data_IF_241755859767
#
_entry.id   IF_241755859767
#
_cell.length_a   1.000
_cell.length_b   1.000
_cell.length_c   1.000
_cell.angle_alpha   90.00
_cell.angle_beta   90.00
_cell.angle_gamma   90.00
#
_symmetry.space_group_name_H-M   'P 1'
#
loop_
_entity.id
_entity.type
_entity.pdbx_description
1 polymer ?
#
# COMPACT_ATOMS: atom_id res chain seq x y z
N UNK A 1 26.93 -3.75 -16.31
CA UNK A 1 25.88 -3.51 -14.94
C UNK A 1 24.70 -2.88 -15.78
N UNK A 2 22.80 -3.63 -15.69
CA UNK A 2 22.21 -3.66 -16.39
C UNK A 2 21.51 -2.61 -15.12
N UNK A 3 20.94 -1.63 -15.56
CA UNK A 3 20.22 -0.57 -15.15
C UNK A 3 18.61 -0.98 -15.52
N UNK A 4 17.44 -1.59 -14.80
CA UNK A 4 16.59 -1.59 -15.65
C UNK A 4 15.39 -0.40 -15.02
N UNK A 5 15.49 0.76 -15.80
CA UNK A 5 14.08 1.52 -16.06
C UNK A 5 13.61 2.06 -14.86
N UNK A 6 14.22 3.11 -14.29
CA UNK A 6 13.60 4.12 -13.63
C UNK A 6 13.74 5.72 -14.10
N UNK A 7 13.05 6.31 -14.82
CA UNK A 7 13.12 7.52 -15.45
C UNK A 7 13.30 8.68 -13.93
N UNK A 8 14.56 9.15 -14.26
CA UNK A 8 14.46 10.27 -13.28
C UNK A 8 15.05 11.62 -13.61
N UNK A 9 13.81 12.16 -12.75
CA UNK A 9 13.30 13.68 -13.11
C UNK A 9 14.70 14.28 -13.50
N UNK A 10 15.01 15.00 -14.43
CA UNK A 10 16.22 15.53 -14.26
C UNK A 10 16.23 16.64 -13.51
N UNK A 11 15.50 17.32 -13.25
CA UNK A 11 15.13 18.93 -12.42
C UNK A 11 14.53 18.80 -11.20
N UNK A 12 14.65 17.14 -10.50
CA UNK A 12 14.11 17.28 -9.23
C UNK A 12 12.84 18.09 -8.82
N UNK A 13 12.12 17.96 -9.98
CA UNK A 13 10.46 18.51 -10.08
C UNK A 13 9.84 17.28 -9.68
N UNK A 14 10.17 16.30 -9.38
CA UNK A 14 8.87 15.61 -8.53
C UNK A 14 8.96 14.94 -7.29
N UNK A 15 8.01 15.29 -6.77
CA UNK A 15 8.04 15.37 -4.94
C UNK A 15 8.03 13.58 -5.23
N UNK A 16 8.47 13.44 -4.27
CA UNK A 16 8.07 12.11 -3.58
C UNK A 16 7.15 11.83 -2.86
N UNK A 17 6.64 10.55 -3.34
CA UNK A 17 5.86 10.30 -3.39
C UNK A 17 4.93 10.60 -1.22
N UNK A 18 3.80 10.83 -1.11
CA UNK A 18 3.44 10.83 0.43
C UNK A 18 2.44 9.68 1.04
N UNK A 19 2.44 9.43 2.46
CA UNK A 19 1.61 8.22 2.81
C UNK A 19 1.32 9.28 3.89
N UNK A 20 -0.60 8.88 4.06
CA UNK A 20 -1.49 9.57 4.86
C UNK A 20 -1.76 8.41 5.59
N UNK A 21 -2.29 8.49 6.98
CA UNK A 21 -3.55 7.85 7.52
C UNK A 21 -4.54 8.67 7.41
N UNK A 22 -5.48 8.94 6.70
CA UNK A 22 -7.11 9.56 6.82
C UNK A 22 -7.75 9.03 8.44
N UNK A 23 -7.80 7.54 8.49
CA UNK A 23 -8.11 7.06 10.02
C UNK A 23 -9.65 6.16 9.41
N UNK A 24 -9.58 6.21 8.30
CA UNK A 24 -10.98 4.91 7.69
C UNK A 24 -11.16 3.44 8.42
N UNK A 25 -9.89 2.83 8.11
CA UNK A 25 -9.20 1.88 8.55
C UNK A 25 -8.26 1.55 9.70
N UNK A 26 -8.37 2.66 10.78
CA UNK A 26 -7.75 2.66 12.09
C UNK A 26 -8.49 2.68 13.23
N UNK A 27 -8.65 1.55 14.22
CA UNK A 27 -9.69 1.13 15.10
C UNK A 27 -9.52 2.33 16.71
N UNK A 28 -8.22 2.41 16.45
CA UNK A 28 -7.36 3.01 17.59
C UNK A 28 -7.39 4.80 17.61
N UNK A 29 -7.28 5.28 18.77
CA UNK A 29 -7.63 7.15 18.50
C UNK A 29 -6.01 7.31 18.08
N UNK A 30 -6.51 8.58 16.84
CA UNK A 30 -6.26 9.19 16.14
C UNK A 30 -6.20 11.04 16.26
N UNK A 31 -5.04 11.73 16.78
CA UNK A 31 -5.22 13.06 17.38
C UNK A 31 -5.38 14.15 15.85
N UNK A 32 -4.83 13.61 14.70
CA UNK A 32 -5.29 14.02 13.83
C UNK A 32 -6.30 13.56 12.45
N UNK A 33 -7.46 12.83 13.31
CA UNK A 33 -8.19 11.85 12.30
C UNK A 33 -9.17 12.64 11.72
N UNK A 34 -9.11 11.69 10.29
CA UNK A 34 -9.59 13.12 8.82
C UNK A 34 -11.09 12.57 8.80
N UNK A 35 -10.74 11.27 8.95
CA UNK A 35 -12.30 10.67 8.54
C UNK A 35 -12.49 9.44 9.60
N UNK A 36 -13.89 9.18 9.97
CA UNK A 36 -14.32 8.28 11.33
C UNK A 36 -13.93 7.23 10.48
N UNK A 37 -13.66 6.13 11.18
CA UNK A 37 -13.34 4.49 11.62
C UNK A 37 -15.01 3.77 10.62
N UNK A 38 -14.51 2.86 10.11
CA UNK A 38 -14.94 2.06 8.96
C UNK A 38 -14.96 0.83 10.07
N UNK A 39 -15.72 0.13 10.82
CA UNK A 39 -15.87 -1.33 11.26
C UNK A 39 -15.98 -2.25 10.24
N UNK A 40 -15.89 -1.91 8.52
CA UNK A 40 -16.26 -3.36 7.50
C UNK A 40 -15.29 -3.08 6.93
N UNK A 41 -14.17 -2.30 7.03
CA UNK A 41 -12.88 -2.11 6.01
C UNK A 41 -12.23 -3.12 7.05
N UNK A 42 -11.19 -3.18 6.24
CA UNK A 42 -9.61 -3.95 6.51
C UNK A 42 -9.40 -3.22 7.25
N UNK A 43 -8.58 -3.64 8.61
CA UNK A 43 -7.58 -2.74 9.83
C UNK A 43 -6.61 -2.52 9.14
N UNK A 44 -5.86 -1.21 9.08
CA UNK A 44 -4.64 -0.71 9.09
C UNK A 44 -3.73 -1.79 9.57
N UNK A 45 -2.90 -2.27 8.99
CA UNK A 45 -1.56 -2.81 9.74
C UNK A 45 -0.61 -1.79 10.44
N UNK A 46 -0.22 -1.74 11.14
CA UNK A 46 0.60 -0.65 12.60
C UNK A 46 1.81 -0.56 11.92
N UNK A 47 2.63 -1.29 10.69
CA UNK A 47 3.95 -0.77 9.95
C UNK A 47 3.29 -0.24 8.32
N UNK A 48 2.05 0.54 8.43
CA UNK A 48 1.63 0.39 6.83
C UNK A 48 2.65 1.53 6.58
N UNK A 49 2.97 2.72 7.13
CA UNK A 49 4.07 3.55 6.59
C UNK A 49 4.88 3.03 6.21
N UNK A 50 5.70 2.14 6.92
CA UNK A 50 6.86 1.38 6.37
C UNK A 50 6.69 0.37 4.99
N UNK A 51 6.03 -0.46 5.38
CA UNK A 51 5.20 -0.83 4.09
C UNK A 51 5.14 0.29 2.65
N UNK A 52 4.44 1.23 2.96
CA UNK A 52 4.58 2.58 2.12
C UNK A 52 6.11 2.58 1.35
N UNK A 53 7.05 2.49 2.21
CA UNK A 53 8.09 3.24 2.12
C UNK A 53 8.87 2.21 0.71
N UNK A 54 8.16 1.14 0.64
CA UNK A 54 9.05 0.05 0.53
C UNK A 54 7.90 -0.29 -0.99
N UNK A 55 6.65 0.35 -1.15
CA UNK A 55 6.21 0.38 -2.02
C UNK A 55 6.31 0.72 -3.81
N UNK A 56 5.98 0.01 -4.82
CA UNK A 56 6.52 0.30 -5.53
C UNK A 56 4.94 1.02 -6.47
N UNK A 57 4.89 1.87 -7.51
CA UNK A 57 3.75 2.52 -8.51
C UNK A 57 3.76 1.52 -9.23
N UNK A 58 2.57 1.45 -9.36
CA UNK A 58 1.31 0.29 -10.65
C UNK A 58 2.17 0.97 -11.86
N UNK A 59 2.53 0.12 -13.03
CA UNK A 59 2.86 0.99 -14.48
C UNK A 59 1.84 1.21 -15.23
N UNK A 60 0.59 0.63 -14.81
CA UNK A 60 -0.55 0.94 -15.65
C UNK A 60 -1.33 1.88 -14.87
N UNK A 61 -1.54 1.93 -13.35
CA UNK A 61 -1.97 2.78 -12.15
C UNK A 61 -1.43 3.90 -11.42
N UNK A 62 -0.70 5.10 -11.84
CA UNK A 62 -0.03 5.69 -11.22
C UNK A 62 -0.62 6.37 -9.75
N UNK A 63 -1.52 6.76 -9.69
CA UNK A 63 -2.55 6.21 -8.54
C UNK A 63 -2.54 5.09 -7.48
N UNK A 64 -1.84 4.17 -7.85
CA UNK A 64 -2.08 2.99 -7.11
C UNK A 64 -0.72 2.54 -6.39
N UNK A 65 -0.34 1.80 -5.57
CA UNK A 65 1.25 1.19 -5.51
C UNK A 65 1.10 -0.08 -4.90
N UNK A 66 1.91 -1.01 -4.71
CA UNK A 66 1.78 -2.20 -4.44
C UNK A 66 3.09 -2.53 -3.51
N UNK A 67 2.53 -3.33 -2.43
CA UNK A 67 3.86 -3.70 -1.86
C UNK A 67 4.21 -5.77 -2.01
N UNK A 68 4.87 -6.42 -2.22
CA UNK A 68 4.64 -7.97 -1.37
C UNK A 68 5.46 -8.11 -0.13
N UNK A 69 5.25 -8.61 0.52
CA UNK A 69 5.37 -9.28 1.59
C UNK A 69 5.72 -10.74 2.12
N UNK A 70 7.15 -11.03 2.20
CA UNK A 70 6.97 -12.64 2.24
C UNK A 70 7.13 -13.50 0.92
N UNK A 71 7.19 -14.25 0.80
CA UNK A 71 7.77 -15.48 -1.11
C UNK A 71 6.77 -16.40 -0.76
N UNK A 72 6.92 -16.57 -1.90
CA UNK A 72 6.16 -18.17 -2.45
C UNK A 72 4.37 -17.92 -2.43
N UNK A 73 3.84 -18.92 -2.05
CA UNK A 73 2.61 -19.19 -1.57
C UNK A 73 1.67 -18.51 -0.51
N UNK A 74 3.09 -17.90 0.08
CA UNK A 74 2.69 -17.09 1.58
C UNK A 74 2.42 -15.47 1.20
N UNK A 75 2.99 -15.45 0.19
CA UNK A 75 3.13 -13.68 -0.17
C UNK A 75 2.08 -13.18 -0.08
N UNK A 76 1.93 -11.65 0.96
CA UNK A 76 0.67 -10.89 0.83
C UNK A 76 1.22 -9.78 0.19
N UNK A 77 0.56 -9.42 -0.43
CA UNK A 77 0.07 -7.83 -1.09
C UNK A 77 -0.65 -6.56 -0.47
N UNK A 78 0.19 -6.16 -0.17
CA UNK A 78 -0.53 -4.25 0.38
C UNK A 78 -0.95 -3.59 -0.60
N UNK A 79 -1.85 -2.83 -0.93
CA UNK A 79 -2.50 -2.02 -1.82
C UNK A 79 -2.16 -0.18 -1.54
N UNK A 80 -1.63 0.79 -2.08
CA UNK A 80 -1.85 2.22 -0.90
C UNK A 80 -2.54 2.71 -2.55
N UNK A 81 -3.51 3.70 -2.24
CA UNK A 81 -3.84 4.30 -3.54
C UNK A 81 -4.08 6.19 -3.41
N UNK A 82 -4.02 6.87 -4.14
CA UNK A 82 -3.78 7.99 -4.27
C UNK A 82 -5.41 8.37 -4.69
N UNK A 83 -6.19 9.78 -3.68
CA UNK A 83 -6.96 10.32 -4.57
C UNK A 83 -6.70 11.10 -5.90
N UNK A 84 -5.57 11.48 -6.07
CA UNK A 84 -5.18 12.16 -7.03
C UNK A 84 -4.52 11.14 -8.51
N UNK A 85 -5.75 11.57 -9.15
CA UNK A 85 -5.40 10.52 -10.66
C UNK A 85 -4.36 9.69 -11.26
N UNK A 86 -3.59 11.05 -11.31
CA UNK A 86 -2.09 10.97 -11.69
C UNK A 86 -1.26 10.60 -10.72
N UNK A 87 -1.34 9.97 -9.21
CA UNK A 87 -0.56 10.06 -8.12
C UNK A 87 0.23 10.87 -7.47
N UNK A 88 -0.35 12.14 -7.63
CA UNK A 88 0.39 13.64 -7.39
C UNK A 88 0.21 13.86 -5.76
N UNK A 89 -1.10 13.40 -5.25
CA UNK A 89 -1.44 13.43 -4.11
C UNK A 89 -1.33 12.02 -2.89
N UNK A 90 -1.26 12.47 -1.77
CA UNK A 90 -1.03 11.74 -0.46
C UNK A 90 -1.95 10.18 -1.16
N UNK A 91 -0.89 9.03 -0.63
CA UNK A 91 -1.68 7.66 -0.94
C UNK A 91 -1.87 7.26 0.62
N UNK A 92 -2.99 6.72 0.69
CA UNK A 92 -3.95 6.09 1.79
C UNK A 92 -3.55 4.96 2.10
N UNK A 93 -3.36 3.61 2.93
CA UNK A 93 -3.35 2.00 2.89
C UNK A 93 -5.05 1.94 3.00
N UNK A 94 -4.88 1.17 1.64
CA UNK A 94 -6.06 0.66 0.89
C UNK A 94 -6.70 -0.48 1.13
N UNK A 95 -6.11 -1.94 1.37
CA UNK A 95 -6.56 -3.02 1.99
C UNK A 95 -5.23 -3.96 1.52
N UNK A 96 -4.87 -5.45 1.99
CA UNK A 96 -4.47 -6.65 1.65
C UNK A 96 -4.91 -7.83 1.11
N UNK A 97 -3.72 -8.58 0.68
CA UNK A 97 -4.49 -10.13 0.20
C UNK A 97 -4.92 -10.65 1.45
N UNK A 98 -4.52 -10.19 2.77
CA UNK A 98 -4.83 -10.92 4.27
C UNK A 98 -5.52 -10.69 5.53
N UNK A 99 -5.69 -9.24 4.50
CA UNK A 99 -6.70 -8.02 5.40
C UNK A 99 -8.23 -9.06 5.86
N UNK A 100 -8.61 -7.97 7.37
CA UNK A 100 -9.25 -8.79 8.05
C UNK A 100 -10.00 -7.23 8.84
N UNK A 101 -11.37 -7.58 9.12
CA UNK A 101 -11.89 -6.18 9.64
C UNK A 101 -11.51 -6.63 11.74
N UNK A 102 -12.31 -5.50 12.32
CA UNK A 102 -12.00 -5.47 13.48
C UNK A 102 -12.54 -6.59 13.94
N UNK A 103 -13.32 -7.57 14.12
CA UNK A 103 -14.16 -8.69 14.11
C UNK A 103 -12.89 -9.86 13.58
N UNK A 104 -11.74 -9.60 12.93
CA UNK A 104 -11.36 -10.49 12.65
C UNK A 104 -11.67 -11.72 11.08
N UNK A 105 -13.14 -11.23 10.66
CA UNK A 105 -14.06 -11.38 9.40
C UNK A 105 -12.94 -10.91 8.22
N UNK A 106 -12.40 -11.58 7.37
CA UNK A 106 -11.77 -11.53 5.74
C UNK A 106 -12.62 -9.90 4.99
N UNK A 107 -11.57 -9.11 5.31
CA UNK A 107 -11.52 -8.41 4.27
C UNK A 107 -10.38 -7.85 3.12
N UNK A 108 -10.50 -9.27 2.49
CA UNK A 108 -9.11 -9.40 1.80
C UNK A 108 -9.27 -8.84 0.51
N UNK A 109 -8.25 -8.35 -0.46
CA UNK A 109 -7.94 -8.02 -1.39
C UNK A 109 -7.62 -9.79 -2.06
N UNK A 110 -8.98 -9.80 -2.75
CA UNK A 110 -8.87 -11.18 -3.79
C UNK A 110 -7.63 -11.07 -4.61
N UNK A 111 -6.86 -12.21 -4.65
CA UNK A 111 -5.46 -12.31 -5.35
C UNK A 111 -5.60 -11.88 -6.67
N UNK A 112 -6.86 -12.45 -7.46
CA UNK A 112 -7.41 -12.32 -8.45
C UNK A 112 -6.99 -10.81 -9.29
N UNK A 113 -7.37 -10.02 -7.96
CA UNK A 113 -7.29 -8.44 -8.46
C UNK A 113 -5.93 -7.84 -8.42
N UNK A 114 -4.84 -8.99 -7.59
CA UNK A 114 -3.14 -8.28 -7.43
C UNK A 114 -2.56 -8.13 -9.10
N UNK A 115 -2.00 -7.16 -9.20
CA UNK A 115 -1.74 -7.02 -11.11
C UNK A 115 -0.22 -7.98 -11.09
N UNK A 116 0.03 -8.57 -12.42
CA UNK A 116 0.99 -9.67 -12.65
C UNK A 116 2.32 -8.49 -12.02
N UNK A 117 2.56 -7.39 -12.35
CA UNK A 117 3.55 -6.63 -11.52
C UNK A 117 4.04 -6.58 -10.21
N UNK A 118 2.70 -6.64 -9.54
CA UNK A 118 3.15 -6.85 -8.12
C UNK A 118 3.33 -8.23 -7.69
N UNK A 119 2.81 -9.58 -8.42
CA UNK A 119 2.85 -10.86 -8.11
C UNK A 119 4.30 -11.19 -8.32
N UNK A 120 5.25 -10.42 -9.08
CA UNK A 120 6.53 -10.47 -9.33
C UNK A 120 7.30 -9.43 -8.71
N UNK A 121 7.32 -9.01 -7.88
CA UNK A 121 8.01 -8.07 -7.17
C UNK A 121 8.48 -9.42 -6.29
N UNK A 122 10.30 -8.66 -6.04
CA UNK A 122 10.64 -9.19 -4.76
C UNK A 122 9.98 -9.14 -3.69
N UNK A 123 9.66 -10.10 -2.82
CA UNK A 123 8.90 -10.04 -1.39
C UNK A 123 9.86 -9.54 -0.27
N UNK A 124 9.45 -8.26 0.27
CA UNK A 124 10.66 -7.71 1.87
C UNK A 124 10.09 -9.09 3.00
N UNK A 125 11.21 -9.05 3.14
CA UNK A 125 10.74 -9.78 4.60
C UNK A 125 10.13 -8.99 5.61
N UNK A 126 9.18 -9.85 6.17
CA UNK A 126 8.41 -9.27 7.58
C UNK A 126 9.95 -8.05 8.17
N UNK A 127 9.38 -6.82 7.97
CA UNK A 127 9.84 -6.31 9.07
C UNK A 127 9.45 -6.84 10.77
N UNK A 128 10.63 -7.11 11.30
CA UNK A 128 10.39 -7.52 12.81
C UNK A 128 9.90 -6.63 13.60
N UNK A 129 9.07 -6.56 14.21
CA UNK A 129 8.46 -6.10 15.31
C UNK A 129 9.01 -5.65 16.01
#
# INVERSE_FOLDING_TARGET
MHNPVGWVDPFGLTKAPVYENPGHHEPGYLPDRQVPFNSTKSVIPPNAEELFKHSQVDPNDPKTRWIKVGEGKKSVWHRFQSNAADGSGAFHWNGSTDGVDIRGKPRAIDTKNVPRFARNMEGIKECKK
#
